data_IF_838894347095
#
_entry.id   IF_838894347095
#
_cell.length_a   1.000
_cell.length_b   1.000
_cell.length_c   1.000
_cell.angle_alpha   90.00
_cell.angle_beta   90.00
_cell.angle_gamma   90.00
#
_symmetry.space_group_name_H-M   'P 1'
#
loop_
_entity.id
_entity.type
_entity.pdbx_description
1 polymer ?
#
# COMPACT_ATOMS: atom_id res chain seq x y z
N UNK A 1 -25.29 14.94 1.84
CA UNK A 1 -23.84 15.60 1.50
C UNK A 1 -23.58 16.89 2.11
N UNK A 2 -24.06 17.64 2.44
CA UNK A 2 -24.40 18.64 3.49
C UNK A 2 -23.21 18.86 4.61
N UNK A 3 -23.36 17.63 5.64
CA UNK A 3 -22.72 17.44 6.60
C UNK A 3 -21.08 16.71 6.05
N UNK A 4 -20.59 16.06 5.25
CA UNK A 4 -19.62 16.15 4.35
C UNK A 4 -18.77 17.08 4.01
N UNK A 5 -19.95 17.99 3.19
CA UNK A 5 -19.02 19.51 2.50
C UNK A 5 -18.17 19.94 3.99
N UNK A 6 -19.63 20.32 4.93
CA UNK A 6 -18.97 20.94 6.09
C UNK A 6 -18.27 20.65 6.69
N UNK A 7 -17.82 19.31 7.25
CA UNK A 7 -16.75 18.51 7.54
C UNK A 7 -15.42 18.80 6.73
N UNK A 8 -15.33 19.00 5.69
CA UNK A 8 -14.27 18.80 4.31
C UNK A 8 -13.88 19.85 4.12
N UNK A 9 -14.50 21.32 4.30
CA UNK A 9 -14.80 22.18 3.41
C UNK A 9 -12.95 22.93 3.38
N UNK A 10 -12.48 22.63 4.38
CA UNK A 10 -10.78 22.92 4.90
C UNK A 10 -9.93 21.89 3.48
N UNK A 11 -9.99 21.47 3.26
CA UNK A 11 -9.77 20.17 2.41
C UNK A 11 -9.52 20.04 0.80
N UNK A 12 -11.00 20.07 0.30
CA UNK A 12 -12.20 19.40 -0.61
C UNK A 12 -12.89 20.70 -1.00
N UNK A 13 -12.65 21.37 -2.39
CA UNK A 13 -13.89 21.88 -2.60
C UNK A 13 -15.25 21.05 -3.37
N UNK A 14 -15.86 21.40 -2.47
CA UNK A 14 -17.25 20.79 -3.24
C UNK A 14 -17.98 21.23 -5.13
N UNK A 15 -18.44 20.64 -5.73
CA UNK A 15 -19.19 21.29 -6.98
C UNK A 15 -20.35 20.09 -7.25
N UNK A 16 -21.37 20.44 -7.87
CA UNK A 16 -22.30 19.91 -7.84
C UNK A 16 -22.61 20.39 -9.65
N UNK A 17 -22.67 19.67 -10.60
CA UNK A 17 -22.94 20.14 -11.94
C UNK A 17 -24.28 19.48 -12.32
N UNK A 18 -25.05 20.77 -12.39
CA UNK A 18 -26.55 20.41 -12.75
C UNK A 18 -26.89 20.03 -14.32
N UNK A 19 -27.15 18.68 -14.69
CA UNK A 19 -27.33 17.75 -16.01
C UNK A 19 -28.85 18.32 -16.99
N UNK A 20 -28.94 17.02 -16.72
CA UNK A 20 -30.18 16.85 -17.38
C UNK A 20 -31.45 16.53 -16.43
N UNK A 21 -32.66 16.40 -16.31
CA UNK A 21 -33.03 15.48 -15.69
C UNK A 21 -33.18 14.28 -16.17
N UNK A 22 -32.78 13.47 -15.13
CA UNK A 22 -32.74 11.87 -15.48
C UNK A 22 -34.16 11.28 -15.96
N UNK A 23 -35.08 11.65 -14.69
CA UNK A 23 -36.51 10.69 -15.30
C UNK A 23 -37.64 11.85 -15.77
N UNK A 24 -37.73 12.78 -16.37
CA UNK A 24 -38.86 13.36 -16.93
C UNK A 24 -40.14 12.48 -17.50
N UNK A 25 -40.90 13.30 -17.04
CA UNK A 25 -42.40 12.65 -16.65
C UNK A 25 -42.62 11.66 -15.10
N UNK A 26 -41.81 11.56 -14.61
CA UNK A 26 -42.12 10.44 -13.50
C UNK A 26 -42.38 11.29 -12.39
N UNK A 27 -44.05 10.50 -12.00
CA UNK A 27 -44.55 10.93 -10.71
C UNK A 27 -44.22 10.63 -9.24
N UNK A 28 -42.93 10.34 -9.66
CA UNK A 28 -42.51 9.96 -7.87
C UNK A 28 -41.98 11.04 -7.19
N UNK A 29 -42.39 11.23 -6.30
CA UNK A 29 -42.58 12.00 -4.76
C UNK A 29 -41.57 12.61 -4.57
N UNK A 30 -41.75 13.55 -5.41
CA UNK A 30 -40.40 14.68 -5.34
C UNK A 30 -40.79 15.92 -5.50
N UNK A 31 -40.92 17.26 -4.78
CA UNK A 31 -41.32 18.47 -4.48
C UNK A 31 -40.77 19.51 -5.87
N UNK A 32 -40.40 18.92 -6.90
CA UNK A 32 -40.51 19.74 -8.18
C UNK A 32 -41.55 18.94 -9.79
N UNK A 33 -41.55 19.55 -10.67
CA UNK A 33 -42.05 18.76 -11.36
C UNK A 33 -40.93 18.84 -12.91
N UNK A 34 -40.91 17.05 -12.72
CA UNK A 34 -39.62 16.43 -13.79
C UNK A 34 -40.35 16.74 -15.31
N UNK A 35 -40.12 17.87 -15.97
CA UNK A 35 -40.22 17.68 -17.58
C UNK A 35 -38.88 18.16 -18.13
N UNK A 36 -38.63 17.41 -19.00
CA UNK A 36 -37.96 17.83 -20.20
C UNK A 36 -37.56 19.16 -20.29
N UNK A 37 -36.26 19.94 -20.46
CA UNK A 37 -36.18 21.15 -20.50
C UNK A 37 -36.42 21.69 -21.87
N UNK A 38 -36.76 22.69 -22.04
CA UNK A 38 -37.48 22.91 -23.30
C UNK A 38 -35.88 24.21 -24.24
N UNK A 39 -35.61 24.76 -22.87
CA UNK A 39 -34.32 25.29 -23.76
C UNK A 39 -33.60 26.24 -22.27
N UNK A 40 -32.52 26.67 -22.61
CA UNK A 40 -31.43 26.77 -21.55
C UNK A 40 -31.97 27.70 -20.04
N UNK A 41 -33.13 28.24 -20.76
CA UNK A 41 -33.53 28.93 -19.32
C UNK A 41 -34.26 28.20 -18.37
N UNK A 42 -34.68 27.35 -19.08
CA UNK A 42 -35.89 26.35 -18.45
C UNK A 42 -35.14 25.24 -17.36
N UNK A 43 -34.00 24.89 -17.91
CA UNK A 43 -32.78 24.61 -17.30
C UNK A 43 -32.29 25.29 -16.04
N UNK A 44 -31.81 26.67 -16.61
CA UNK A 44 -31.58 27.07 -15.38
C UNK A 44 -32.19 27.58 -14.52
N UNK A 45 -33.45 27.78 -14.56
CA UNK A 45 -34.93 27.82 -13.22
C UNK A 45 -35.22 26.94 -12.47
N UNK A 46 -35.09 25.37 -13.33
CA UNK A 46 -35.15 24.26 -12.46
C UNK A 46 -33.77 23.75 -11.61
N UNK A 47 -32.63 24.51 -12.09
CA UNK A 47 -31.25 24.55 -11.18
C UNK A 47 -31.46 25.16 -10.01
N UNK A 48 -31.63 26.49 -10.15
CA UNK A 48 -31.73 27.61 -8.94
C UNK A 48 -33.03 26.73 -8.26
N UNK A 49 -34.46 26.19 -8.50
CA UNK A 49 -35.53 25.55 -7.86
C UNK A 49 -34.83 24.46 -7.35
N UNK A 50 -33.48 23.50 -7.76
CA UNK A 50 -32.86 22.30 -6.84
C UNK A 50 -32.76 22.96 -5.75
N UNK A 51 -31.55 24.13 -5.77
CA UNK A 51 -30.64 24.51 -4.88
C UNK A 51 -31.39 25.00 -3.41
N UNK A 52 -33.00 25.85 -3.98
CA UNK A 52 -33.73 26.06 -3.11
C UNK A 52 -34.66 24.82 -2.14
N UNK A 53 -34.59 23.86 -2.97
CA UNK A 53 -35.15 22.50 -2.78
C UNK A 53 -34.47 21.78 -1.68
N UNK A 54 -32.94 21.52 -1.89
CA UNK A 54 -32.34 20.64 -1.49
C UNK A 54 -31.61 21.32 -0.46
N UNK A 55 -32.10 22.71 -0.14
CA UNK A 55 -31.13 23.24 0.75
C UNK A 55 -29.55 23.31 0.59
N UNK A 56 -28.96 23.55 -0.41
CA UNK A 56 -27.90 23.19 -0.81
C UNK A 56 -27.11 24.98 -0.13
N UNK A 57 -26.03 24.84 0.57
CA UNK A 57 -25.47 26.40 1.31
C UNK A 57 -23.59 26.46 0.87
N UNK A 58 -23.23 25.11 1.28
CA UNK A 58 -22.01 25.05 2.05
C UNK A 58 -21.26 25.15 -0.03
N UNK A 59 -21.95 24.82 -0.98
CA UNK A 59 -21.29 24.01 -2.63
C UNK A 59 -22.03 24.99 -3.67
N UNK A 60 -21.33 25.01 -4.67
CA UNK A 60 -21.77 25.68 -5.66
C UNK A 60 -22.13 24.78 -6.64
N UNK A 61 -23.06 25.13 -7.37
CA UNK A 61 -24.00 24.27 -8.42
C UNK A 61 -23.76 25.20 -9.66
N UNK A 62 -23.16 24.57 -10.90
CA UNK A 62 -22.77 24.75 -12.18
C UNK A 62 -24.03 24.37 -12.99
N UNK A 63 -23.90 24.93 -13.64
CA UNK A 63 -25.50 24.34 -14.83
C UNK A 63 -24.41 23.85 -16.03
N UNK A 64 -24.49 22.87 -16.23
CA UNK A 64 -24.06 22.26 -18.02
C UNK A 64 -25.13 23.12 -18.97
N UNK A 65 -24.18 22.72 -20.43
CA UNK A 65 -25.06 23.68 -21.29
C UNK A 65 -26.34 22.75 -22.06
N UNK A 66 -26.80 22.60 -23.02
CA UNK A 66 -27.86 22.43 -22.80
C UNK A 66 -27.76 21.05 -23.77
N UNK A 67 -26.74 21.08 -24.44
CA UNK A 67 -26.35 19.68 -24.93
C UNK A 67 -25.92 18.64 -23.61
N UNK A 68 -25.46 18.51 -22.81
CA UNK A 68 -25.01 17.77 -21.96
C UNK A 68 -23.14 17.40 -21.78
N UNK A 69 -22.89 18.52 -22.04
CA UNK A 69 -21.64 18.22 -22.59
C UNK A 69 -20.47 17.46 -21.46
N UNK A 70 -20.94 18.31 -20.63
CA UNK A 70 -19.72 17.77 -18.98
C UNK A 70 -20.46 16.39 -19.16
N UNK A 71 -22.10 16.28 -18.50
CA UNK A 71 -22.05 15.21 -18.61
C UNK A 71 -21.97 13.89 -19.80
N UNK A 72 -21.42 13.97 -20.83
CA UNK A 72 -21.09 13.21 -21.68
C UNK A 72 -19.82 12.77 -21.78
N UNK A 73 -18.88 13.93 -21.28
CA UNK A 73 -17.49 13.39 -21.09
C UNK A 73 -16.93 12.73 -19.84
N UNK A 74 -17.77 13.07 -19.11
CA UNK A 74 -17.95 12.21 -17.57
C UNK A 74 -18.91 10.67 -17.63
N UNK A 75 -19.13 10.52 -18.83
CA UNK A 75 -19.59 9.10 -18.82
C UNK A 75 -21.47 8.65 -18.86
N UNK A 76 -21.89 9.76 -18.86
CA UNK A 76 -22.89 10.04 -19.32
C UNK A 76 -24.60 9.33 -17.95
N UNK A 77 -23.38 9.06 -17.49
CA UNK A 77 -25.05 8.33 -16.09
C UNK A 77 -25.21 9.87 -15.20
N UNK A 78 -26.67 9.81 -14.50
CA UNK A 78 -26.92 10.30 -13.47
C UNK A 78 -26.58 9.99 -12.13
N UNK A 79 -26.12 11.07 -11.43
CA UNK A 79 -25.77 11.16 -10.03
C UNK A 79 -24.49 10.41 -9.42
N UNK A 80 -23.83 10.66 -10.77
CA UNK A 80 -22.23 10.38 -10.42
C UNK A 80 -21.32 11.22 -9.84
N UNK A 81 -20.57 10.63 -9.35
CA UNK A 81 -19.35 11.02 -8.43
C UNK A 81 -18.08 11.01 -8.49
N UNK A 82 -17.28 12.37 -8.96
CA UNK A 82 -15.93 11.93 -8.97
C UNK A 82 -15.15 12.72 -7.61
N UNK A 83 -13.74 12.31 -7.76
CA UNK A 83 -13.07 13.08 -6.59
C UNK A 83 -12.00 13.47 -7.61
N UNK A 84 -10.93 14.47 -7.75
CA UNK A 84 -10.20 14.66 -8.67
C UNK A 84 -9.25 15.43 -7.68
N UNK A 85 -8.08 14.84 -8.02
CA UNK A 85 -6.84 15.31 -7.17
C UNK A 85 -6.56 16.46 -7.63
N UNK A 86 -5.70 17.47 -6.96
CA UNK A 86 -4.96 18.41 -7.23
C UNK A 86 -4.07 18.39 -8.57
N UNK A 87 -3.45 16.96 -8.55
CA UNK A 87 -2.81 17.04 -10.32
C UNK A 87 -4.12 16.54 -11.52
N UNK A 88 -5.08 16.65 -11.24
CA UNK A 88 -6.35 16.80 -12.24
C UNK A 88 -6.22 15.57 -12.35
N UNK A 89 -5.77 14.34 -11.91
CA UNK A 89 -6.41 12.81 -11.78
C UNK A 89 -8.02 12.36 -11.03
N UNK A 90 -8.24 11.54 -12.17
CA UNK A 90 -9.59 11.19 -10.89
C UNK A 90 -9.02 9.95 -9.55
N UNK A 91 -9.14 10.17 -8.78
CA UNK A 91 -8.79 9.69 -7.72
C UNK A 91 -9.58 8.75 -7.16
N UNK A 92 -11.04 8.86 -7.53
CA UNK A 92 -12.00 8.29 -6.76
C UNK A 92 -13.15 8.25 -7.57
N UNK A 93 -14.44 7.47 -8.15
CA UNK A 93 -15.46 7.93 -8.87
C UNK A 93 -16.69 6.71 -8.33
N UNK A 94 -17.62 7.23 -8.51
CA UNK A 94 -18.59 6.56 -8.19
C UNK A 94 -20.09 6.45 -8.96
N UNK A 95 -20.64 5.71 -9.03
CA UNK A 95 -21.91 5.63 -10.16
C UNK A 95 -22.97 6.28 -9.14
N UNK A 96 -23.33 6.66 -8.36
CA UNK A 96 -24.18 6.91 -7.23
C UNK A 96 -23.89 7.96 -5.72
N UNK A 97 -24.09 8.98 -5.69
CA UNK A 97 -23.90 10.35 -4.80
C UNK A 97 -24.42 9.80 -3.17
N UNK A 98 -23.58 8.83 -3.07
CA UNK A 98 -23.65 8.32 -1.26
C UNK A 98 -22.37 8.74 -0.05
N UNK A 99 -23.22 9.62 0.51
CA UNK A 99 -22.15 10.44 1.25
C UNK A 99 -21.20 9.72 2.16
N UNK A 100 -21.92 8.06 2.88
CA UNK A 100 -20.97 7.79 3.73
C UNK A 100 -19.94 7.13 2.92
N UNK A 101 -19.57 6.36 1.69
CA UNK A 101 -18.83 6.13 0.77
C UNK A 101 -17.74 7.46 0.40
N UNK A 102 -18.01 8.56 0.56
CA UNK A 102 -17.68 9.56 0.36
C UNK A 102 -16.91 10.14 1.31
N UNK A 103 -17.63 10.28 2.34
CA UNK A 103 -16.86 10.57 3.71
C UNK A 103 -15.75 9.56 4.13
N UNK A 104 -15.90 8.18 3.81
CA UNK A 104 -15.19 6.92 4.05
C UNK A 104 -13.60 7.22 3.21
N UNK A 105 -13.88 7.75 1.96
CA UNK A 105 -12.97 8.12 1.59
C UNK A 105 -11.87 9.50 1.40
N UNK A 106 -12.72 10.30 1.85
CA UNK A 106 -11.98 11.22 2.08
C UNK A 106 -11.68 11.46 3.47
N UNK A 107 -11.79 10.49 4.50
CA UNK A 107 -11.22 10.52 5.88
C UNK A 107 -9.98 9.30 5.62
N UNK A 108 -9.89 8.83 4.28
CA UNK A 108 -8.27 7.99 3.59
C UNK A 108 -7.70 8.60 3.37
N UNK A 109 -7.87 10.16 3.17
CA UNK A 109 -6.89 11.28 2.20
C UNK A 109 -6.16 11.55 3.39
N UNK A 110 -5.96 11.63 4.38
CA UNK A 110 -4.66 11.95 5.30
C UNK A 110 -3.84 11.51 5.54
N UNK A 111 -3.60 10.38 4.68
CA UNK A 111 -2.63 9.47 4.42
C UNK A 111 -2.55 9.71 2.60
N UNK A 112 -2.52 10.67 2.03
CA UNK A 112 -2.39 10.74 0.94
C UNK A 112 -2.12 12.25 -0.10
N UNK A 113 -2.23 13.14 0.81
CA UNK A 113 -2.01 14.42 0.49
C UNK A 113 -0.81 15.21 -0.35
N UNK A 114 0.02 14.06 -0.12
CA UNK A 114 1.27 14.35 -1.03
C UNK A 114 2.16 12.94 -1.40
N UNK A 115 1.23 12.14 -1.79
CA UNK A 115 1.57 11.05 -2.47
C UNK A 115 3.39 10.40 -1.93
N UNK A 116 3.79 10.95 -1.26
CA UNK A 116 5.50 10.23 -0.57
C UNK A 116 6.55 10.46 -2.22
N UNK A 117 7.37 10.72 -1.54
CA UNK A 117 7.79 11.57 -2.34
C UNK A 117 8.29 10.39 -3.90
N UNK A 118 8.22 10.45 -5.03
CA UNK A 118 8.71 9.72 -5.77
C UNK A 118 9.99 9.42 -5.77
N UNK A 119 10.37 7.86 -5.52
CA UNK A 119 11.29 7.58 -5.27
C UNK A 119 12.37 7.53 -6.79
N UNK A 120 13.58 8.10 -6.63
CA UNK A 120 14.45 7.48 -8.04
C UNK A 120 14.22 5.83 -8.70
N UNK A 121 13.80 6.51 -10.10
CA UNK A 121 13.31 4.53 -10.55
C UNK A 121 15.42 4.44 -11.07
N UNK A 122 15.42 3.07 -11.04
CA UNK A 122 17.11 2.18 -10.93
C UNK A 122 16.32 1.13 -11.27
N UNK A 123 17.39 0.10 -12.41
CA UNK A 123 16.83 -0.58 -13.27
C UNK A 123 18.29 -1.98 -12.11
N UNK A 124 17.62 -3.37 -12.47
CA UNK A 124 18.38 -4.51 -12.54
C UNK A 124 18.27 -5.36 -12.92
N UNK A 125 19.31 -6.42 -13.24
CA UNK A 125 19.10 -7.65 -14.11
C UNK A 125 18.50 -8.56 -12.37
N UNK A 126 17.54 -9.51 -13.10
CA UNK A 126 16.95 -10.73 -12.52
C UNK A 126 17.53 -11.67 -13.53
N UNK A 127 18.20 -12.48 -13.36
CA UNK A 127 18.36 -13.66 -14.67
C UNK A 127 17.98 -12.94 -16.06
N UNK A 128 17.08 -13.50 -16.59
CA UNK A 128 16.70 -12.80 -18.46
C UNK A 128 16.12 -11.31 -18.06
N UNK A 129 15.53 -10.87 -17.27
CA UNK A 129 14.53 -10.05 -16.57
C UNK A 129 15.17 -8.64 -16.42
N UNK A 130 14.97 -7.72 -17.01
CA UNK A 130 14.98 -6.33 -16.13
C UNK A 130 13.50 -5.99 -15.64
N UNK A 131 14.28 -5.83 -14.09
CA UNK A 131 13.77 -4.85 -13.33
C UNK A 131 13.62 -3.70 -12.45
N UNK A 132 12.86 -3.17 -12.04
CA UNK A 132 12.81 -1.58 -11.12
C UNK A 132 12.78 -1.50 -9.65
N UNK A 133 13.18 -0.93 -9.71
CA UNK A 133 12.90 -0.41 -7.93
C UNK A 133 12.73 1.24 -8.08
N UNK A 134 12.48 1.42 -7.04
CA UNK A 134 12.29 2.79 -6.41
C UNK A 134 13.30 3.21 -5.19
N UNK A 135 14.25 4.10 -5.47
CA UNK A 135 15.02 4.83 -4.78
C UNK A 135 14.99 6.16 -4.11
N UNK A 136 14.64 5.47 -2.92
CA UNK A 136 14.37 6.75 -1.90
C UNK A 136 15.89 7.41 -0.92
N UNK A 137 16.42 8.50 -1.20
CA UNK A 137 17.24 8.69 -0.54
C UNK A 137 16.95 9.75 0.44
N UNK A 138 17.57 9.87 1.84
CA UNK A 138 17.56 10.53 2.72
C UNK A 138 17.55 12.70 2.09
N UNK A 139 16.48 13.37 2.22
CA UNK A 139 16.92 14.65 2.01
C UNK A 139 17.96 15.56 2.27
N UNK A 140 18.67 15.31 3.97
CA UNK A 140 19.55 16.30 4.07
C UNK A 140 20.73 15.42 3.43
N UNK A 141 21.63 16.70 3.70
CA UNK A 141 22.98 17.15 2.45
C UNK A 141 24.15 15.97 4.03
N UNK A 142 24.36 14.91 3.70
CA UNK A 142 25.42 13.88 3.96
C UNK A 142 26.98 14.50 3.68
N UNK A 143 27.34 14.16 4.77
CA UNK A 143 29.14 14.45 4.25
C UNK A 143 29.74 13.92 2.76
N UNK A 144 30.43 14.25 1.64
CA UNK A 144 31.48 13.74 0.84
C UNK A 144 31.34 12.66 1.06
N UNK A 145 31.22 11.41 0.74
CA UNK A 145 31.70 9.93 1.14
C UNK A 145 31.11 9.22 2.25
N UNK A 146 30.33 9.91 2.97
CA UNK A 146 29.48 9.04 3.52
C UNK A 146 28.05 7.84 3.33
N UNK A 147 28.83 6.85 3.46
CA UNK A 147 27.88 5.38 3.18
C UNK A 147 26.92 5.61 4.57
N UNK A 148 25.67 5.35 4.29
CA UNK A 148 24.36 5.49 4.52
C UNK A 148 23.38 3.77 4.67
N UNK A 149 22.87 3.44 6.04
CA UNK A 149 22.41 2.63 6.09
C UNK A 149 21.28 2.37 5.22
N UNK A 150 20.97 0.93 4.82
CA UNK A 150 20.02 0.90 3.59
C UNK A 150 19.18 0.05 3.69
N UNK A 151 17.52 -0.24 3.46
CA UNK A 151 16.68 -0.70 3.76
C UNK A 151 15.75 -1.61 2.11
N UNK A 152 16.20 -2.74 2.00
CA UNK A 152 14.99 -3.34 1.49
C UNK A 152 13.25 -3.22 1.60
N UNK A 153 12.42 -2.85 1.08
CA UNK A 153 11.48 -2.60 1.33
C UNK A 153 10.33 -2.93 0.61
N UNK A 154 10.20 -4.42 0.71
CA UNK A 154 9.43 -5.77 0.03
C UNK A 154 7.90 -4.97 0.19
N UNK A 155 7.37 -4.26 -0.63
CA UNK A 155 6.21 -3.96 -1.13
C UNK A 155 4.60 -4.93 -0.55
N UNK A 156 3.74 -4.55 -0.34
CA UNK A 156 2.69 -5.58 -0.12
C UNK A 156 1.79 -5.63 -1.50
N UNK A 157 1.35 -7.11 -1.42
CA UNK A 157 0.48 -7.51 -2.66
C UNK A 157 1.08 -7.17 -3.77
N UNK A 158 0.29 -7.34 -4.87
CA UNK A 158 0.61 -7.32 -6.76
C UNK A 158 0.67 -6.17 -7.42
N UNK A 159 0.25 -5.10 -6.89
CA UNK A 159 0.09 -3.71 -7.60
C UNK A 159 1.20 -2.91 -7.71
N UNK A 160 2.75 -3.74 -7.35
CA UNK A 160 3.84 -2.44 -7.18
C UNK A 160 3.56 -1.32 -6.14
N UNK A 161 4.37 -0.58 -6.09
CA UNK A 161 4.64 0.54 -4.77
C UNK A 161 3.64 1.33 -5.16
N UNK A 162 3.04 1.57 -3.93
CA UNK A 162 2.05 2.32 -3.98
C UNK A 162 1.95 3.64 -3.22
N UNK A 163 1.29 5.10 -3.25
CA UNK A 163 1.49 5.87 -2.56
C UNK A 163 1.77 6.02 -1.15
N UNK A 164 0.82 5.03 0.07
CA UNK A 164 1.07 4.95 1.22
C UNK A 164 2.71 3.87 1.27
N UNK A 165 3.06 3.49 0.35
CA UNK A 165 4.57 2.62 0.75
C UNK A 165 5.61 3.58 0.28
N UNK A 166 5.44 4.79 -0.82
CA UNK A 166 6.36 5.59 -0.69
C UNK A 166 6.41 6.54 1.08
N UNK A 167 4.95 7.21 1.39
CA UNK A 167 5.02 7.89 2.60
C UNK A 167 5.75 6.65 2.95
N UNK A 168 5.36 5.60 3.68
CA UNK A 168 6.17 4.79 4.48
C UNK A 168 7.82 4.44 4.40
N UNK A 169 7.77 4.35 3.05
CA UNK A 169 9.50 4.74 2.71
C UNK A 169 9.79 6.06 3.21
N UNK A 170 9.26 6.80 3.19
CA UNK A 170 9.27 8.38 3.31
C UNK A 170 10.37 8.79 4.99
N UNK A 171 9.11 7.61 5.83
CA UNK A 171 9.54 7.80 7.23
C UNK A 171 10.88 6.78 7.67
N UNK A 172 11.89 6.38 6.80
CA UNK A 172 13.08 5.82 7.08
C UNK A 172 13.91 6.52 6.72
N UNK A 173 13.16 7.27 5.31
CA UNK A 173 14.95 8.13 5.08
C UNK A 173 14.62 9.94 5.82
N UNK A 174 14.21 9.92 6.16
CA UNK A 174 13.69 11.38 7.75
C UNK A 174 14.56 10.79 8.47
N UNK A 175 14.87 9.73 8.44
CA UNK A 175 15.82 8.45 10.04
C UNK A 175 17.58 8.32 9.37
N UNK A 176 17.66 8.78 7.83
CA UNK A 176 18.91 8.99 7.30
C UNK A 176 19.37 7.66 7.12
N UNK A 177 18.17 6.77 6.48
CA UNK A 177 18.10 5.38 6.24
C UNK A 177 18.12 5.44 4.22
N UNK A 178 18.69 4.98 3.57
CA UNK A 178 18.46 4.79 1.90
C UNK A 178 17.44 3.40 2.07
N UNK A 179 16.05 4.39 1.15
CA UNK A 179 15.31 3.01 1.33
C UNK A 179 15.25 2.20 -0.74
N UNK A 180 15.26 0.94 -0.42
CA UNK A 180 15.22 0.58 -2.50
C UNK A 180 13.56 -0.34 -2.31
N UNK A 181 12.66 0.05 -2.78
CA UNK A 181 11.33 -1.15 -2.93
C UNK A 181 10.98 -1.08 -4.33
N UNK A 182 11.81 -2.68 -4.31
CA UNK A 182 11.50 -3.25 -5.60
C UNK A 182 10.42 -3.54 -6.16
N UNK A 183 9.83 -2.90 -7.79
CA UNK A 183 8.70 -3.33 -8.31
C UNK A 183 8.94 -4.56 -8.98
N UNK A 184 8.72 -5.83 -7.94
CA UNK A 184 8.42 -7.40 -8.40
C UNK A 184 8.30 -7.28 -9.81
N UNK A 185 8.67 -9.08 -10.34
CA UNK A 185 8.20 -8.82 -11.68
C UNK A 185 6.53 -9.11 -11.58
N UNK A 186 6.70 -8.63 -13.08
CA UNK A 186 5.09 -8.23 -13.77
C UNK A 186 4.45 -7.19 -12.87
N UNK A 187 5.17 -6.59 -12.19
CA UNK A 187 4.07 -5.26 -11.52
C UNK A 187 5.46 -3.46 -11.68
N UNK A 188 4.33 -3.02 -11.63
CA UNK A 188 5.56 -1.09 -11.84
C UNK A 188 5.69 -1.10 -12.83
N UNK A 189 5.87 -2.25 -14.17
CA UNK A 189 6.70 -1.59 -15.05
C UNK A 189 7.81 -2.86 -15.37
N UNK A 190 8.14 -3.52 -14.21
CA UNK A 190 9.48 -4.89 -14.61
C UNK A 190 8.82 -5.87 -14.93
N UNK A 191 9.73 -6.37 -16.20
CA UNK A 191 9.54 -7.42 -16.62
C UNK A 191 8.86 -8.64 -16.21
N UNK A 192 8.81 -9.41 -17.02
CA UNK A 192 7.99 -11.22 -15.95
C UNK A 192 6.69 -11.16 -15.70
N UNK A 193 6.77 -11.96 -15.07
CA UNK A 193 4.95 -12.46 -14.72
C UNK A 193 4.72 -12.39 -13.12
N UNK A 194 3.64 -11.91 -12.63
CA UNK A 194 3.79 -12.48 -11.11
C UNK A 194 3.69 -13.82 -10.70
N UNK A 195 4.26 -13.92 -9.65
CA UNK A 195 4.45 -15.73 -9.76
C UNK A 195 3.40 -15.79 -7.93
N UNK A 196 3.25 -14.49 -7.28
CA UNK A 196 2.33 -15.14 -5.79
C UNK A 196 4.00 -15.44 -4.96
N UNK A 197 4.60 -14.84 -4.72
CA UNK A 197 6.21 -15.78 -3.50
C UNK A 197 6.62 -16.81 -3.78
N UNK A 198 7.07 -16.67 -5.37
CA UNK A 198 7.45 -17.30 -6.33
C UNK A 198 8.86 -17.08 -6.35
N UNK A 199 8.75 -16.68 -7.45
CA UNK A 199 10.45 -16.41 -8.22
C UNK A 199 10.62 -14.45 -7.45
N UNK A 200 9.93 -13.91 -7.45
CA UNK A 200 9.69 -12.51 -6.37
C UNK A 200 10.78 -12.63 -5.31
N UNK A 201 11.13 -13.36 -4.69
CA UNK A 201 12.41 -13.87 -3.83
C UNK A 201 13.47 -14.05 -4.81
N UNK A 202 14.05 -14.18 -5.91
CA UNK A 202 14.81 -13.91 -7.08
C UNK A 202 14.97 -12.59 -7.01
N UNK A 203 14.23 -11.60 -7.41
CA UNK A 203 14.41 -10.36 -7.51
C UNK A 203 14.62 -9.69 -6.71
N UNK A 204 14.43 -10.14 -5.25
CA UNK A 204 14.91 -9.27 -4.01
C UNK A 204 16.73 -9.74 -3.56
N UNK A 205 16.68 -11.12 -4.12
CA UNK A 205 18.05 -11.35 -4.08
C UNK A 205 19.25 -11.24 -4.64
N UNK A 206 18.20 -11.00 -6.22
CA UNK A 206 19.56 -9.34 -7.35
C UNK A 206 19.50 -8.50 -6.75
N UNK A 207 18.15 -7.88 -6.51
CA UNK A 207 17.86 -6.21 -6.01
C UNK A 207 19.37 -6.41 -5.13
N UNK A 208 19.94 -6.75 -4.13
CA UNK A 208 20.85 -6.76 -2.75
C UNK A 208 21.90 -7.12 -3.50
N UNK A 209 22.40 -7.77 -4.69
CA UNK A 209 23.38 -7.73 -5.63
C UNK A 209 23.95 -6.31 -6.40
N UNK A 210 23.07 -5.88 -6.67
CA UNK A 210 22.59 -4.69 -7.34
C UNK A 210 22.89 -3.55 -6.55
N UNK A 211 22.48 -3.60 -4.97
CA UNK A 211 23.00 -2.29 -4.23
C UNK A 211 24.38 -2.27 -3.95
N UNK A 212 24.96 -3.19 -4.42
CA UNK A 212 26.56 -3.71 -3.79
C UNK A 212 27.04 -2.41 -5.10
N UNK A 213 26.49 -2.05 -5.68
CA UNK A 213 27.08 -1.45 -7.03
C UNK A 213 26.61 0.08 -6.63
N UNK A 214 25.71 0.35 -5.46
CA UNK A 214 25.11 2.20 -5.44
C UNK A 214 26.26 2.45 -3.77
N UNK A 215 27.62 2.98 -4.21
CA UNK A 215 28.34 3.51 -3.49
C UNK A 215 28.23 4.09 -2.05
N UNK A 216 26.67 4.68 -2.30
CA UNK A 216 26.19 5.68 -1.07
C UNK A 216 25.75 4.78 -0.23
N UNK A 217 26.00 2.80 -0.51
CA UNK A 217 24.80 2.12 0.38
C UNK A 217 26.44 1.33 1.04
N UNK A 218 25.72 1.71 2.58
CA UNK A 218 26.95 1.00 4.23
C UNK A 218 26.10 -0.78 4.07
N UNK A 219 26.83 -1.27 2.95
CA UNK A 219 26.35 -3.03 2.51
C UNK A 219 26.49 -3.96 4.58
N UNK A 220 27.29 -3.39 4.95
CA UNK A 220 27.35 -3.91 6.29
C UNK A 220 25.93 -3.21 7.20
N UNK A 221 25.25 -2.45 7.08
CA UNK A 221 24.09 -1.98 7.46
C UNK A 221 22.70 -1.71 6.34
N UNK A 222 22.79 -2.87 5.38
CA UNK A 222 21.40 -3.62 4.70
C UNK A 222 20.60 -4.41 5.41
N UNK A 223 19.10 -3.59 5.64
CA UNK A 223 18.17 -4.42 6.13
C UNK A 223 16.96 -4.42 5.43
N UNK A 224 15.81 -5.51 5.73
CA UNK A 224 14.82 -6.50 5.36
C UNK A 224 13.93 -5.83 6.23
N UNK A 225 12.69 -4.94 5.11
CA UNK A 225 11.14 -5.00 5.77
C UNK A 225 10.50 -4.99 4.75
N UNK A 226 9.13 -5.80 5.09
CA UNK A 226 8.08 -6.02 4.00
C UNK A 226 6.83 -6.03 4.84
N UNK A 227 5.30 -6.18 3.83
CA UNK A 227 4.20 -5.72 4.49
C UNK A 227 3.79 -7.07 3.67
N UNK A 228 3.07 -8.05 4.24
CA UNK A 228 2.17 -8.61 3.58
C UNK A 228 2.61 -10.11 3.08
N UNK A 229 2.55 -10.23 1.64
CA UNK A 229 3.36 -10.67 0.49
C UNK A 229 4.64 -10.67 0.99
N UNK A 230 5.00 -9.06 0.45
CA UNK A 230 6.02 -8.66 0.90
C UNK A 230 6.88 -9.16 1.61
N UNK A 231 6.56 -9.23 2.28
CA UNK A 231 7.35 -9.19 4.40
C UNK A 231 6.83 -11.22 3.67
N UNK A 232 6.53 -12.59 2.94
CA UNK A 232 6.75 -13.65 2.91
C UNK A 232 7.71 -13.95 1.71
N UNK A 233 7.57 -12.61 0.90
CA UNK A 233 8.70 -12.56 -0.16
C UNK A 233 10.35 -12.76 0.40
N UNK A 234 10.45 -11.27 1.68
CA UNK A 234 11.58 -11.54 2.41
C UNK A 234 11.89 -12.32 2.98
N UNK A 235 11.08 -13.21 3.72
CA UNK A 235 11.22 -14.15 4.57
C UNK A 235 11.76 -15.34 3.98
N UNK A 236 11.31 -15.71 2.82
CA UNK A 236 11.72 -16.75 2.13
C UNK A 236 12.78 -16.04 1.51
N UNK A 237 13.28 -15.10 1.16
CA UNK A 237 14.90 -14.31 0.51
C UNK A 237 15.64 -14.91 1.88
N UNK A 238 15.11 -14.53 3.23
CA UNK A 238 16.31 -14.79 4.49
C UNK A 238 16.52 -16.13 4.43
N UNK A 239 15.83 -17.27 4.36
CA UNK A 239 15.93 -18.44 4.15
C UNK A 239 16.79 -18.79 3.16
N UNK A 240 16.87 -18.37 1.86
CA UNK A 240 17.49 -18.42 0.52
C UNK A 240 19.63 -17.82 0.47
N UNK A 241 19.36 -17.32 2.13
CA UNK A 241 21.27 -16.83 2.44
C UNK A 241 20.87 -15.48 2.28
N UNK A 242 19.71 -14.53 1.71
CA UNK A 242 19.52 -13.05 1.51
C UNK A 242 20.59 -12.61 2.15
N UNK A 243 21.80 -11.97 2.31
CA UNK A 243 22.64 -11.01 3.35
C UNK A 243 21.93 -9.88 4.11
N UNK A 244 21.35 -10.08 4.76
CA UNK A 244 20.84 -8.53 5.30
C UNK A 244 21.18 -8.67 7.08
N UNK A 245 20.98 -7.46 7.55
CA UNK A 245 21.81 -7.41 8.99
C UNK A 245 20.11 -7.87 10.07
N UNK A 246 19.14 -7.58 9.75
CA UNK A 246 18.02 -7.98 10.21
C UNK A 246 16.89 -7.80 9.13
N UNK A 247 15.92 -8.68 9.67
CA UNK A 247 14.46 -9.01 8.85
C UNK A 247 13.41 -7.93 9.62
N UNK A 248 12.51 -7.06 9.12
CA UNK A 248 11.66 -6.80 9.93
C UNK A 248 10.22 -7.13 9.18
N UNK A 249 9.58 -8.60 9.71
CA UNK A 249 8.27 -8.91 8.53
C UNK A 249 7.12 -8.32 9.33
N UNK A 250 6.03 -7.01 8.68
CA UNK A 250 4.85 -7.06 9.14
C UNK A 250 3.77 -7.44 8.22
N UNK A 251 2.72 -8.20 9.09
CA UNK A 251 1.61 -9.34 8.75
C UNK A 251 2.38 -10.12 7.95
N UNK A 252 3.23 -11.30 8.07
CA UNK A 252 3.53 -12.15 6.86
C UNK A 252 2.51 -13.33 6.86
N UNK A 253 2.31 -13.57 5.58
CA UNK A 253 1.73 -15.14 4.94
C UNK A 253 2.97 -15.91 5.68
N UNK A 254 2.83 -16.96 6.56
CA UNK A 254 3.79 -17.39 7.21
C UNK A 254 3.70 -18.87 6.38
N UNK A 255 2.43 -19.42 6.57
CA UNK A 255 1.67 -20.87 6.18
C UNK A 255 0.32 -20.42 4.99
N UNK A 256 0.66 -20.47 3.98
CA UNK A 256 -0.24 -20.60 2.49
C UNK A 256 -1.54 -21.55 2.57
N UNK A 257 -1.40 -22.81 2.83
CA UNK A 257 -2.16 -23.68 3.02
C UNK A 257 -2.88 -23.26 4.27
N UNK A 258 -2.65 -22.79 5.58
CA UNK A 258 -3.12 -22.76 6.59
C UNK A 258 -4.00 -21.69 6.82
N UNK A 259 -3.41 -20.51 5.59
CA UNK A 259 -4.68 -19.10 5.39
C UNK A 259 -5.51 -19.32 4.31
N UNK A 260 -5.37 -20.72 3.59
CA UNK A 260 -6.30 -21.02 2.45
C UNK A 260 -7.47 -21.34 2.98
N UNK A 261 -7.00 -21.98 3.99
CA UNK A 261 -8.70 -23.02 4.75
C UNK A 261 -9.19 -21.60 5.35
N UNK A 262 -9.25 -20.13 5.42
CA UNK A 262 -9.92 -19.27 6.07
C UNK A 262 -9.84 -18.02 5.24
N UNK A 263 -9.14 -17.90 4.18
CA UNK A 263 -9.33 -16.70 3.16
C UNK A 263 -9.63 -16.93 2.07
N UNK A 264 -10.76 -17.11 1.39
CA UNK A 264 -10.69 -17.33 -0.01
C UNK A 264 -10.48 -16.09 -0.66
N UNK A 265 -10.25 -15.02 -0.03
CA UNK A 265 -9.96 -14.07 -1.25
C UNK A 265 -8.65 -13.74 -1.66
N UNK A 266 -7.44 -14.65 -0.64
CA UNK A 266 -6.22 -14.90 -0.52
C UNK A 266 -6.01 -15.92 -1.13
N UNK A 267 -6.61 -16.71 -1.12
CA UNK A 267 -6.20 -18.20 -1.97
C UNK A 267 -6.81 -18.03 -3.20
N UNK A 268 -7.78 -17.30 -3.77
CA UNK A 268 -8.18 -17.48 -5.28
C UNK A 268 -7.51 -16.07 -5.82
N UNK A 269 -6.56 -14.97 -5.48
CA UNK A 269 -5.97 -13.88 -5.72
C UNK A 269 -4.53 -15.03 -5.99
N UNK A 270 -4.06 -16.07 -4.98
CA UNK A 270 -3.25 -17.03 -5.56
C UNK A 270 -2.94 -17.68 -6.14
N UNK A 271 -3.87 -18.23 -6.28
CA UNK A 271 -4.44 -19.47 -7.37
C UNK A 271 -3.32 -18.58 -8.84
N UNK A 272 -4.65 -17.44 -9.55
CA UNK A 272 -4.97 -16.60 -10.23
C UNK A 272 -3.81 -16.13 -10.78
N UNK A 273 -2.83 -15.70 -9.77
CA UNK A 273 -1.76 -14.99 -10.34
C UNK A 273 -0.51 -16.46 -10.57
N UNK A 274 -0.33 -17.13 -9.42
CA UNK A 274 0.43 -18.23 -9.46
C UNK A 274 0.63 -19.41 -10.73
N UNK A 275 -0.86 -19.54 -10.75
CA UNK A 275 -0.88 -20.52 -11.55
C UNK A 275 -1.09 -21.72 -11.13
N UNK A 276 -0.75 -21.58 -9.74
CA UNK A 276 -1.09 -23.47 -8.94
C UNK A 276 -2.25 -23.23 -8.21
N UNK A 277 -2.80 -24.18 -8.50
CA UNK A 277 -4.29 -24.80 -7.78
C UNK A 277 -3.64 -24.92 -5.71
N UNK A 278 -5.32 -24.25 -5.02
CA UNK A 278 -4.90 -24.09 -3.59
C UNK A 278 -4.50 -25.74 -2.84
N UNK A 279 -4.78 -26.43 -3.85
CA UNK A 279 -5.00 -28.14 -3.70
C UNK A 279 -3.56 -29.25 -3.82
N UNK A 280 -3.21 -27.83 -4.65
CA UNK A 280 -1.15 -28.37 -4.73
C UNK A 280 -0.11 -27.89 -3.55
N UNK A 281 -0.66 -28.87 -2.02
CA UNK A 281 -0.11 -28.92 -0.74
C UNK A 281 1.76 -28.35 -1.04
N UNK A 282 2.09 -28.81 -2.21
CA UNK A 282 3.47 -28.66 -2.39
C UNK A 282 4.21 -27.46 -2.69
N UNK A 283 3.58 -27.06 -3.87
CA UNK A 283 3.71 -25.63 -4.60
C UNK A 283 3.96 -25.06 -3.09
N UNK A 284 2.44 -24.72 -2.84
CA UNK A 284 2.44 -23.92 -1.37
C UNK A 284 2.98 -23.76 -0.26
N UNK A 285 3.82 -25.12 -0.13
CA UNK A 285 4.40 -25.66 0.99
C UNK A 285 5.90 -24.91 1.07
N UNK A 286 6.62 -24.88 -0.69
CA UNK A 286 7.50 -23.98 -1.47
C UNK A 286 7.55 -22.90 -0.67
N UNK A 287 6.17 -22.44 -1.25
CA UNK A 287 5.78 -20.73 -0.95
C UNK A 287 5.66 -20.46 0.54
N UNK A 288 5.77 -21.15 1.31
CA UNK A 288 5.83 -20.64 2.73
C UNK A 288 6.77 -20.76 3.79
N UNK A 289 7.22 -19.45 4.33
CA UNK A 289 8.73 -19.18 5.49
C UNK A 289 8.33 -20.32 6.27
N UNK A 290 7.42 -21.16 6.77
CA UNK A 290 7.43 -21.82 7.94
C UNK A 290 7.70 -23.56 7.58
N UNK A 291 7.81 -23.68 6.35
CA UNK A 291 8.80 -25.22 5.46
C UNK A 291 10.76 -24.67 5.68
N UNK A 292 10.95 -23.75 5.37
CA UNK A 292 12.04 -23.27 6.12
C UNK A 292 12.64 -22.75 7.15
N UNK A 293 11.98 -22.98 7.93
CA UNK A 293 12.21 -22.22 9.62
C UNK A 293 13.94 -22.63 9.85
N UNK A 294 14.20 -23.21 9.47
CA UNK A 294 15.70 -24.19 9.89
C UNK A 294 16.60 -23.50 9.32
N UNK A 295 16.16 -22.69 8.25
CA UNK A 295 17.24 -21.31 7.54
C UNK A 295 16.80 -20.13 7.85
N UNK A 296 15.98 -19.84 8.22
CA UNK A 296 15.55 -18.04 9.13
C UNK A 296 16.79 -18.31 10.17
N UNK A 297 18.43 -17.61 9.84
CA UNK A 297 19.04 -17.62 10.81
C UNK A 297 19.24 -15.68 11.17
N UNK A 298 18.45 -15.15 10.12
CA UNK A 298 19.07 -13.50 10.31
C UNK A 298 18.35 -13.17 11.41
N UNK A 299 18.47 -12.05 12.31
CA UNK A 299 17.63 -11.56 13.31
C UNK A 299 16.23 -10.91 12.57
N UNK A 300 15.16 -11.79 13.45
CA UNK A 300 13.97 -11.32 13.30
C UNK A 300 13.13 -10.62 13.98
N UNK A 301 12.11 -9.31 13.19
CA UNK A 301 11.20 -8.73 13.84
C UNK A 301 9.93 -8.86 12.90
N UNK A 302 8.57 -9.77 13.61
CA UNK A 302 7.69 -10.24 13.59
C UNK A 302 6.36 -8.84 13.90
N UNK A 303 6.14 -8.50 13.22
CA UNK A 303 5.34 -7.20 13.52
C UNK A 303 3.50 -8.19 12.79
N UNK A 304 2.74 -7.62 14.26
CA UNK A 304 1.55 -8.52 13.89
C UNK A 304 0.31 -7.23 14.15
N UNK A 305 -0.81 -7.07 13.54
CA UNK A 305 -2.13 -6.43 14.11
C UNK A 305 -3.16 -7.33 15.17
N UNK A 306 -3.15 -6.80 16.04
CA UNK A 306 -3.42 -7.94 16.95
C UNK A 306 -5.16 -8.45 16.49
N UNK A 307 -6.21 -7.42 16.03
CA UNK A 307 -7.32 -7.95 15.30
C UNK A 307 -7.42 -7.93 13.89
N UNK A 308 -6.72 -8.36 13.35
CA UNK A 308 -6.87 -8.41 11.56
C UNK A 308 -7.52 -9.64 12.03
N UNK A 309 -9.19 -9.52 11.31
CA UNK A 309 -9.88 -11.00 11.12
C UNK A 309 -9.13 -11.48 9.90
N UNK A 310 -8.39 -11.27 8.94
CA UNK A 310 -8.28 -11.73 7.39
C UNK A 310 -7.30 -12.99 7.84
N UNK A 311 -6.49 -12.77 8.83
CA UNK A 311 -4.62 -13.09 8.79
C UNK A 311 -4.44 -13.10 10.76
N UNK A 312 -4.71 -14.23 11.82
CA UNK A 312 -5.10 -13.93 12.80
C UNK A 312 -3.27 -14.08 13.16
N UNK A 313 -3.10 -13.04 13.91
CA UNK A 313 -1.53 -13.03 14.55
C UNK A 313 -1.00 -14.27 15.27
N UNK A 314 -2.14 -15.61 15.50
CA UNK A 314 -1.58 -16.33 16.05
C UNK A 314 -0.72 -17.27 15.18
N UNK A 315 -0.93 -17.22 14.01
CA UNK A 315 -0.11 -17.90 13.05
C UNK A 315 1.48 -17.52 12.89
N UNK A 316 1.92 -16.02 13.10
CA UNK A 316 2.89 -15.23 13.24
C UNK A 316 3.67 -15.66 14.70
N UNK A 317 2.51 -15.89 15.73
CA UNK A 317 2.92 -16.39 16.96
C UNK A 317 3.97 -17.58 16.85
N UNK A 318 2.79 -18.78 16.63
CA UNK A 318 3.10 -19.92 15.97
C UNK A 318 4.62 -20.23 15.25
N UNK A 319 4.28 -19.39 14.13
CA UNK A 319 5.83 -19.07 13.22
C UNK A 319 7.38 -18.24 14.13
N UNK A 320 6.80 -17.82 14.83
CA UNK A 320 7.95 -17.67 15.78
C UNK A 320 8.56 -18.57 16.48
N UNK A 321 7.55 -18.98 17.35
CA UNK A 321 7.95 -20.10 18.55
C UNK A 321 8.46 -21.10 17.62
N UNK A 322 8.29 -21.57 15.98
CA UNK A 322 8.79 -22.16 15.31
C UNK A 322 10.42 -22.11 15.02
N UNK A 323 10.30 -21.53 14.29
CA UNK A 323 12.21 -20.41 14.18
C UNK A 323 12.49 -20.53 15.39
N UNK A 324 12.46 -19.84 16.50
CA UNK A 324 13.18 -20.19 17.50
C UNK A 324 13.19 -21.62 18.04
N UNK A 325 12.45 -22.45 18.21
CA UNK A 325 12.75 -24.16 18.45
C UNK A 325 13.87 -24.54 17.16
N UNK A 326 13.63 -23.78 16.02
CA UNK A 326 14.83 -24.49 14.80
C UNK A 326 15.77 -23.76 14.94
N UNK A 327 16.47 -23.30 16.29
CA UNK A 327 17.58 -22.41 16.82
C UNK A 327 18.00 -21.23 16.22
N UNK A 328 17.04 -20.31 16.27
CA UNK A 328 16.91 -19.03 15.68
C UNK A 328 16.60 -18.27 17.15
N UNK A 329 16.97 -17.96 18.00
CA UNK A 329 16.61 -16.85 19.49
C UNK A 329 16.33 -15.92 19.02
N UNK A 330 17.13 -14.93 18.02
CA UNK A 330 16.76 -13.69 17.63
C UNK A 330 15.72 -13.35 16.99
N UNK A 331 14.77 -14.06 17.16
CA UNK A 331 13.20 -13.69 16.96
C UNK A 331 11.98 -12.46 18.07
N UNK A 332 11.81 -11.81 17.90
CA UNK A 332 11.46 -10.53 18.09
C UNK A 332 9.33 -10.80 17.64
N UNK A 333 7.91 -10.83 18.67
CA UNK A 333 7.38 -10.63 18.28
C UNK A 333 6.57 -9.32 18.90
N UNK A 334 5.75 -8.70 17.89
CA UNK A 334 5.24 -7.35 18.53
C UNK A 334 3.87 -7.47 17.89
N UNK A 335 2.62 -7.55 18.64
CA UNK A 335 1.12 -7.27 18.28
C UNK A 335 0.97 -6.16 18.77
N UNK A 336 0.26 -5.23 17.66
CA UNK A 336 -0.71 -4.22 18.05
C UNK A 336 -2.40 -4.20 18.15
N UNK A 337 -2.91 -3.54 19.22
CA UNK A 337 -4.08 -3.74 19.63
C UNK A 337 -5.49 -3.41 18.93
N UNK A 338 -4.86 -2.52 17.57
CA UNK A 338 -5.86 -1.88 16.54
C UNK A 338 -6.41 -3.37 15.59
N UNK A 339 -7.49 -2.93 15.04
CA UNK A 339 -8.12 -4.12 13.75
C UNK A 339 -7.41 -3.58 12.69
N UNK A 340 -6.46 -2.74 12.06
CA UNK A 340 -6.13 -2.28 10.83
C UNK A 340 -5.30 -3.77 9.83
N UNK A 341 -5.87 -3.58 9.09
CA UNK A 341 -5.41 -4.62 7.84
C UNK A 341 -4.17 -4.39 7.14
N UNK A 342 -3.74 -3.11 7.59
CA UNK A 342 -2.36 -2.94 6.74
C UNK A 342 -1.69 -1.26 7.83
N UNK A 343 -0.60 -2.54 9.01
CA UNK A 343 -0.38 -1.63 9.54
C UNK A 343 0.66 -0.73 9.16
N UNK A 344 1.37 -0.75 7.47
CA UNK A 344 1.71 0.21 7.22
C UNK A 344 0.83 1.66 6.80
N UNK A 345 -0.08 1.57 6.70
CA UNK A 345 -1.17 2.80 6.35
C UNK A 345 -1.69 3.29 7.62
N UNK A 346 -2.18 2.31 8.63
CA UNK A 346 -2.80 3.14 9.42
C UNK A 346 -1.63 3.70 10.92
N UNK A 347 -0.88 2.64 11.04
CA UNK A 347 0.14 3.01 12.03
C UNK A 347 1.61 2.88 11.51
N UNK A 348 1.81 3.17 10.52
CA UNK A 348 3.46 3.78 9.84
C UNK A 348 4.28 4.33 10.80
N UNK A 349 4.09 5.37 11.51
CA UNK A 349 4.86 6.14 12.38
C UNK A 349 5.44 5.12 13.74
N UNK A 350 4.73 4.74 14.41
CA UNK A 350 4.52 3.95 15.00
C UNK A 350 5.43 2.21 14.92
N UNK A 351 5.28 1.77 14.00
CA UNK A 351 5.92 0.77 13.41
C UNK A 351 7.59 0.81 12.75
N UNK A 352 7.33 1.94 12.44
CA UNK A 352 9.26 2.40 12.09
C UNK A 352 9.94 2.53 12.97
N UNK A 353 8.77 3.66 14.31
CA UNK A 353 9.97 3.79 15.25
C UNK A 353 10.40 2.37 15.73
N UNK A 354 9.43 1.14 16.47
CA UNK A 354 9.66 0.09 16.89
C UNK A 354 10.82 -0.82 16.03
N UNK A 355 10.69 -0.69 14.58
CA UNK A 355 11.91 -1.47 13.31
C UNK A 355 12.92 -1.02 13.90
N UNK A 356 12.72 0.30 13.88
CA UNK A 356 14.51 1.64 13.78
C UNK A 356 14.91 0.70 15.50
N UNK A 357 14.02 0.87 16.20
CA UNK A 357 14.44 0.58 17.67
C UNK A 357 15.06 -0.94 17.11
N UNK A 358 14.52 -2.01 17.03
CA UNK A 358 15.47 -3.56 16.81
C UNK A 358 16.69 -2.96 15.85
N UNK A 359 16.25 -2.70 14.71
CA UNK A 359 17.80 -2.37 14.08
C UNK A 359 18.73 -1.91 14.60
N UNK A 360 18.47 -0.61 15.82
CA UNK A 360 19.41 -0.12 16.46
C UNK A 360 20.34 -1.03 17.51
N UNK A 361 19.36 -1.91 18.37
CA UNK A 361 19.82 -3.24 19.28
C UNK A 361 20.50 -4.06 18.29
N UNK A 362 20.46 -4.37 17.30
CA UNK A 362 21.32 -5.35 16.00
C UNK A 362 22.33 -4.83 16.12
N UNK A 363 22.33 -3.28 15.06
CA UNK A 363 24.37 -2.89 15.49
C UNK A 363 24.72 -2.71 16.69
N UNK A 364 24.14 -2.92 17.87
CA UNK A 364 24.97 -2.62 19.32
C UNK A 364 25.45 -4.08 19.53
N UNK A 365 24.31 -4.97 19.45
CA UNK A 365 25.46 -6.77 19.65
C UNK A 365 26.58 -6.59 18.82
N UNK A 366 26.75 -6.14 17.62
CA UNK A 366 28.06 -6.41 16.94
C UNK A 366 28.83 -5.82 16.91
N UNK A 367 29.30 -4.25 18.00
CA UNK A 367 30.59 -4.16 17.84
C UNK A 367 31.49 -5.10 18.52
N UNK A 368 31.88 -5.03 18.42
CA UNK A 368 33.48 -5.74 19.75
C UNK A 368 33.89 -5.09 20.70
N UNK A 369 33.94 -5.74 21.14
CA UNK A 369 34.75 -4.74 22.63
C UNK A 369 35.88 -4.21 22.11
N UNK A 370 36.14 -3.16 21.87
CA UNK A 370 37.63 -2.38 21.61
C UNK A 370 38.43 -2.51 22.59
N UNK A 371 39.03 -3.58 22.33
CA UNK A 371 40.11 -4.30 23.42
C UNK A 371 41.15 -3.17 23.45
N UNK A 372 40.87 -2.94 24.81
CA UNK A 372 41.71 -1.26 25.15
C UNK A 372 42.74 -1.91 26.16
N UNK A 373 43.91 -2.57 25.19
CA UNK A 373 45.43 -1.95 25.42
C UNK A 373 46.47 -1.73 24.64
#
# INVERSE_FOLDING_TARGET
MEDVASKFNDKVEFWTIYTREPHPGSNRNTAAPRQPHKDYKDKMDAAKTCVKLMKIKEWRMLVDKFNCEVQNAYGGLPNMVYIIGKDGKVAWKAAWTRAGEIEEFLKGMSLSDSGGPAGEEIKYKCEHLELKASLFTPEKKTKKDEKLPAIIYCHAGIKGVRDYDREFCSLFTKKGYIVVAPEFRGQGGSGGKIQYAGNEVKDVLSLLEHLKTVDKIDMDRVYLVGEKLGATVGLLACAQKLKVKACAAITPITDFPAVFKKDEVIKKNAEEHSGIKASDGKGWAERSPVTYKKALKVPLMLLHSGKNEYLSADLTKAFAKSVRAAGNSDVKVKTYSGKEHSLVKKSGKKVVKDILKFFKAIDKKKKPARKAK
#
